data_IF_624594799982
#
_entry.id   IF_624594799982
#
_cell.length_a   1.000
_cell.length_b   1.000
_cell.length_c   1.000
_cell.angle_alpha   90.00
_cell.angle_beta   90.00
_cell.angle_gamma   90.00
#
_symmetry.space_group_name_H-M   'P 1'
#
loop_
_entity.id
_entity.type
_entity.pdbx_description
1 polymer ?
#
# COMPACT_ATOMS: atom_id res chain seq x y z
N UNK A 1 1.37 5.29 -36.88
CA UNK A 1 1.58 4.35 -36.00
C UNK A 1 2.35 5.15 -34.63
N UNK A 2 1.61 5.19 -33.57
CA UNK A 2 2.63 5.35 -31.87
C UNK A 2 3.30 4.57 -32.17
N UNK A 3 5.16 4.86 -32.39
CA UNK A 3 5.74 3.45 -32.00
C UNK A 3 5.57 3.94 -30.63
N UNK A 4 4.97 2.89 -29.51
CA UNK A 4 5.53 2.36 -28.12
C UNK A 4 6.85 2.70 -27.82
N UNK A 5 7.14 3.82 -27.10
CA UNK A 5 8.52 4.12 -26.61
C UNK A 5 8.55 3.00 -24.93
N UNK A 6 9.23 1.69 -25.92
CA UNK A 6 10.04 0.75 -25.43
C UNK A 6 10.78 1.75 -23.94
N UNK A 7 10.55 1.77 -22.63
CA UNK A 7 11.36 2.11 -21.28
C UNK A 7 12.45 1.36 -21.73
N UNK A 8 13.89 1.74 -22.10
CA UNK A 8 14.30 0.84 -21.63
C UNK A 8 15.03 0.78 -20.35
N UNK A 9 14.26 -0.26 -19.96
CA UNK A 9 14.52 -1.07 -18.36
C UNK A 9 16.01 -1.18 -18.00
N UNK A 10 16.97 -1.00 -17.22
CA UNK A 10 18.32 -1.29 -17.03
C UNK A 10 18.24 -2.76 -17.16
N UNK A 11 19.61 -3.30 -17.54
CA UNK A 11 19.32 -4.99 -17.93
C UNK A 11 19.52 -5.84 -16.62
N UNK A 12 19.56 -5.18 -15.14
CA UNK A 12 19.16 -5.95 -14.27
C UNK A 12 18.14 -6.13 -13.74
N UNK A 13 17.41 -4.73 -13.95
CA UNK A 13 15.82 -4.61 -13.36
C UNK A 13 14.38 -5.33 -14.68
N UNK A 14 15.03 -6.55 -14.41
CA UNK A 14 14.06 -7.64 -15.32
C UNK A 14 13.09 -7.61 -14.72
N UNK A 15 11.68 -8.26 -15.91
CA UNK A 15 10.52 -8.44 -15.27
C UNK A 15 10.40 -8.82 -14.04
N UNK A 16 10.51 -9.96 -13.21
CA UNK A 16 10.66 -10.01 -11.64
C UNK A 16 11.11 -9.27 -10.61
N UNK A 17 12.44 -8.88 -10.94
CA UNK A 17 12.27 -7.41 -10.31
C UNK A 17 12.02 -7.21 -10.43
N UNK A 18 11.09 -5.96 -11.45
CA UNK A 18 10.19 -5.08 -11.74
C UNK A 18 8.52 -5.87 -10.65
N UNK A 19 8.43 -6.66 -10.85
CA UNK A 19 7.18 -6.88 -9.91
C UNK A 19 7.53 -7.50 -8.79
N UNK A 20 8.50 -8.01 -7.95
CA UNK A 20 9.19 -7.91 -6.80
C UNK A 20 8.77 -7.07 -5.90
N UNK A 21 9.55 -5.40 -6.87
CA UNK A 21 9.78 -4.16 -6.69
C UNK A 21 8.14 -3.79 -6.38
N UNK A 22 7.25 -3.79 -7.17
CA UNK A 22 6.17 -2.98 -7.39
C UNK A 22 5.28 -3.74 -6.04
N UNK A 23 5.38 -5.11 -6.03
CA UNK A 23 4.54 -5.95 -5.27
C UNK A 23 5.19 -5.68 -3.43
N UNK A 24 6.19 -5.37 -3.72
CA UNK A 24 6.40 -4.88 -2.62
C UNK A 24 6.16 -3.62 -1.90
N UNK A 25 6.35 -2.50 -3.13
CA UNK A 25 5.63 -1.49 -2.50
C UNK A 25 4.46 -1.55 -1.98
N UNK A 26 3.66 -1.79 -3.08
CA UNK A 26 1.72 -2.49 -3.07
C UNK A 26 1.37 -2.91 -0.99
N UNK A 27 2.02 -3.42 -1.54
CA UNK A 27 2.07 -4.37 0.63
C UNK A 27 2.31 -3.87 1.01
N UNK A 28 3.55 -2.99 1.28
CA UNK A 28 3.69 -2.05 2.19
C UNK A 28 3.37 -1.03 2.81
N UNK A 29 2.41 -0.10 1.69
CA UNK A 29 1.63 1.01 1.67
C UNK A 29 0.16 -0.02 1.98
N UNK A 30 -0.46 -0.99 1.65
CA UNK A 30 -1.45 -1.27 1.86
C UNK A 30 -1.51 -1.82 3.29
N UNK A 31 -0.34 -2.45 4.17
CA UNK A 31 -0.10 -3.12 5.54
C UNK A 31 0.13 -1.52 6.71
N UNK A 32 0.45 -0.13 5.87
CA UNK A 32 0.69 0.66 6.77
C UNK A 32 -0.14 1.92 6.86
N UNK A 33 -0.93 1.72 5.40
CA UNK A 33 -1.34 3.05 4.99
C UNK A 33 -3.01 2.87 5.01
N UNK A 34 -3.44 1.60 5.14
CA UNK A 34 -4.97 1.29 5.46
C UNK A 34 -5.21 1.20 6.35
N UNK A 35 -3.93 1.02 7.48
CA UNK A 35 -4.12 1.47 9.16
C UNK A 35 -4.31 2.86 9.49
N UNK A 36 -3.03 3.82 8.67
CA UNK A 36 -3.41 5.13 8.87
C UNK A 36 -5.13 5.53 8.42
N UNK A 37 -4.81 5.36 7.27
CA UNK A 37 -6.72 5.66 6.63
C UNK A 37 -7.41 5.29 7.32
N UNK A 38 -7.85 3.89 7.99
CA UNK A 38 -8.91 3.82 8.91
C UNK A 38 -9.14 4.52 10.12
N UNK A 39 -7.60 4.94 10.78
CA UNK A 39 -7.59 6.03 12.00
C UNK A 39 -8.04 7.01 11.84
N UNK A 40 -7.89 7.58 10.56
CA UNK A 40 -8.66 8.88 9.64
C UNK A 40 -9.92 8.51 9.63
N UNK A 41 -10.68 7.73 9.38
CA UNK A 41 -11.94 7.27 8.86
C UNK A 41 -13.23 6.79 10.05
N UNK A 42 -12.21 6.69 11.12
CA UNK A 42 -12.23 6.79 12.42
C UNK A 42 -13.19 7.65 13.19
N UNK A 43 -12.00 8.65 13.06
CA UNK A 43 -12.27 10.36 13.73
C UNK A 43 -13.11 11.01 12.60
N UNK A 44 -12.92 11.14 11.45
CA UNK A 44 -14.11 11.70 11.00
C UNK A 44 -15.24 10.79 10.91
N UNK A 45 -15.81 9.75 11.44
CA UNK A 45 -16.89 9.41 11.86
C UNK A 45 -17.41 9.64 13.32
N UNK A 46 -16.59 10.44 14.08
CA UNK A 46 -16.64 10.83 14.94
C UNK A 46 -16.55 9.68 16.45
N UNK A 47 -15.98 8.80 15.60
CA UNK A 47 -15.08 8.17 16.19
C UNK A 47 -13.80 8.80 17.69
N UNK A 48 -13.29 7.99 18.43
CA UNK A 48 -12.02 8.29 19.57
C UNK A 48 -11.02 7.33 18.92
N UNK A 49 -10.01 8.20 19.97
CA UNK A 49 -8.74 7.17 19.65
C UNK A 49 -8.91 5.39 20.22
N UNK A 50 -9.45 5.28 21.61
CA UNK A 50 -10.27 4.18 21.76
C UNK A 50 -10.98 2.94 20.75
N UNK A 51 -11.91 3.52 19.74
CA UNK A 51 -12.31 2.94 18.73
C UNK A 51 -11.49 2.76 17.64
N UNK A 52 -10.38 3.50 17.60
CA UNK A 52 -9.00 3.73 16.51
C UNK A 52 -7.89 2.33 16.90
N UNK A 53 -7.75 2.04 18.03
CA UNK A 53 -7.16 0.96 18.73
C UNK A 53 -7.65 -0.19 18.77
N UNK A 54 -8.94 -0.47 18.56
CA UNK A 54 -9.72 -1.69 18.55
C UNK A 54 -10.10 -2.28 16.88
N UNK A 55 -9.85 -1.05 16.17
CA UNK A 55 -9.64 -1.66 14.55
C UNK A 55 -8.09 -1.93 14.50
N UNK A 56 -7.50 -1.42 15.13
CA UNK A 56 -5.78 -1.88 14.58
C UNK A 56 -5.93 -3.45 15.34
N UNK A 57 -6.11 -3.69 16.52
CA UNK A 57 -6.23 -4.74 17.18
C UNK A 57 -7.19 -6.14 16.14
N UNK A 58 -8.44 -5.82 15.85
CA UNK A 58 -9.12 -6.47 14.82
C UNK A 58 -8.19 -7.04 13.70
N UNK A 59 -7.00 -6.53 13.14
CA UNK A 59 -6.14 -6.78 12.34
C UNK A 59 -5.40 -7.88 12.74
N UNK A 60 -5.26 -8.25 13.98
CA UNK A 60 -4.46 -9.27 14.64
C UNK A 60 -4.87 -10.74 14.56
N UNK A 61 -6.21 -10.55 14.51
CA UNK A 61 -7.25 -11.89 14.89
C UNK A 61 -7.82 -12.28 13.98
#
# INVERSE_FOLDING_TARGET
>A
MPTSAVRRRPAWAGRNYTLLTASAVVTNLGSHGALIAAAFAVLGAGGDGGDVGLVAAARTL
#
